data_IF_925552680423
#
_entry.id   IF_925552680423
#
_cell.length_a   1.000
_cell.length_b   1.000
_cell.length_c   1.000
_cell.angle_alpha   90.00
_cell.angle_beta   90.00
_cell.angle_gamma   90.00
#
_symmetry.space_group_name_H-M   'P 1'
#
loop_
_entity.id
_entity.type
_entity.pdbx_description
1 polymer ?
#
# COMPACT_ATOMS: atom_id res chain seq x y z
N UNK A 1 10.92 -3.19 -18.87
CA UNK A 1 12.10 -3.09 -17.36
C UNK A 1 11.35 -1.87 -17.07
N UNK A 2 11.88 -1.72 -15.52
CA UNK A 2 10.69 -0.66 -14.78
C UNK A 2 12.41 0.30 -14.56
N UNK A 3 11.70 1.86 -14.52
CA UNK A 3 12.55 2.67 -13.99
C UNK A 3 11.96 3.23 -12.70
N UNK A 4 12.91 3.69 -11.98
CA UNK A 4 12.09 3.44 -10.17
C UNK A 4 13.44 5.11 -9.87
N UNK A 5 12.06 5.99 -9.80
CA UNK A 5 12.52 7.30 -9.29
C UNK A 5 11.94 7.70 -7.81
N UNK A 6 12.79 8.60 -7.06
CA UNK A 6 11.80 9.39 -6.08
C UNK A 6 10.88 9.99 -5.91
N UNK A 7 10.16 9.54 -5.07
CA UNK A 7 8.84 10.39 -5.23
C UNK A 7 8.98 11.43 -5.19
N UNK A 8 8.41 12.52 -5.66
CA UNK A 8 8.34 14.07 -5.08
C UNK A 8 8.38 14.56 -3.51
N UNK A 9 9.39 15.13 -3.33
CA UNK A 9 8.84 15.84 -1.96
C UNK A 9 7.29 16.46 -1.68
N UNK A 10 6.83 17.05 -2.52
CA UNK A 10 5.11 17.39 -2.24
C UNK A 10 4.39 15.99 -1.98
N UNK A 11 4.50 14.98 -3.02
CA UNK A 11 3.72 13.92 -3.10
C UNK A 11 3.93 13.04 -1.55
N UNK A 12 5.39 13.09 -0.93
CA UNK A 12 5.48 12.96 -0.17
C UNK A 12 4.98 13.17 0.88
N UNK A 13 4.76 14.45 1.25
CA UNK A 13 4.24 15.84 2.38
C UNK A 13 2.76 14.98 2.09
N UNK A 14 1.76 15.08 1.05
CA UNK A 14 0.49 14.75 0.46
C UNK A 14 0.13 13.20 1.31
N UNK A 15 1.66 12.12 1.17
CA UNK A 15 1.38 10.90 1.65
C UNK A 15 1.18 10.55 2.83
N UNK A 16 1.74 11.56 3.71
CA UNK A 16 1.83 11.41 5.26
C UNK A 16 0.78 12.16 5.79
N UNK A 17 0.01 13.41 5.10
CA UNK A 17 -1.27 13.45 5.13
C UNK A 17 -2.50 12.87 5.28
N UNK A 18 -2.39 12.22 4.29
CA UNK A 18 -3.48 11.03 3.80
C UNK A 18 -3.49 10.04 5.10
N UNK A 19 -1.55 9.60 5.48
CA UNK A 19 -1.41 8.73 6.27
C UNK A 19 -2.31 8.96 8.01
N UNK A 20 -1.97 9.99 7.98
CA UNK A 20 -3.02 10.58 9.27
C UNK A 20 -4.88 10.66 9.39
N UNK A 21 -4.64 11.14 8.07
CA UNK A 21 -6.16 11.05 8.28
C UNK A 21 -6.48 9.58 7.86
N UNK A 22 -6.09 8.51 7.51
CA UNK A 22 -6.39 6.90 7.65
C UNK A 22 -6.38 6.76 9.20
N UNK A 23 -5.50 6.85 10.00
CA UNK A 23 -5.46 6.39 11.10
C UNK A 23 -6.67 7.21 12.14
N UNK A 24 -6.85 8.76 11.76
CA UNK A 24 -8.10 9.04 12.30
C UNK A 24 -9.42 8.54 11.83
N UNK A 25 -9.59 8.22 10.29
CA UNK A 25 -10.50 7.11 9.92
C UNK A 25 -10.81 6.12 10.95
N UNK A 26 -9.86 5.20 10.97
CA UNK A 26 -9.70 3.78 12.32
C UNK A 26 -9.51 4.18 13.72
N UNK A 27 -9.97 5.68 14.43
CA UNK A 27 -9.70 5.93 15.93
C UNK A 27 -8.63 5.04 16.24
N UNK A 28 -7.19 5.34 15.55
CA UNK A 28 -6.03 5.14 16.17
C UNK A 28 -5.07 6.23 15.66
N UNK A 29 -4.02 5.84 16.52
CA UNK A 29 -2.84 7.11 16.72
C UNK A 29 -1.60 6.70 15.95
N UNK A 30 -0.70 7.37 16.01
CA UNK A 30 0.76 6.81 15.07
C UNK A 30 1.94 5.62 15.95
N UNK A 31 1.74 5.78 17.21
CA UNK A 31 2.15 5.06 18.25
C UNK A 31 1.68 2.97 18.41
N UNK A 32 0.59 3.22 17.48
CA UNK A 32 -0.02 1.55 17.13
C UNK A 32 1.16 0.65 16.46
N UNK A 33 0.99 -0.70 16.84
CA UNK A 33 1.94 -1.47 15.78
C UNK A 33 1.69 -1.54 14.40
N UNK A 34 2.37 -1.53 13.85
CA UNK A 34 1.94 -1.56 12.05
C UNK A 34 1.63 -2.80 11.72
N UNK A 35 1.41 -3.67 12.23
CA UNK A 35 0.90 -5.08 11.87
C UNK A 35 -0.79 -5.26 12.14
N UNK A 36 -1.18 -4.32 13.85
CA UNK A 36 -2.50 -4.11 14.05
C UNK A 36 -3.16 -2.52 13.27
N UNK A 37 -1.67 -1.98 12.39
CA UNK A 37 -2.60 -0.48 11.45
C UNK A 37 -3.61 -1.56 10.33
N UNK A 38 -2.64 -2.37 10.35
CA UNK A 38 -3.02 -3.08 8.87
C UNK A 38 -4.48 -4.12 9.34
N UNK A 39 -4.32 -4.38 10.62
CA UNK A 39 -5.60 -5.70 10.48
C UNK A 39 -7.07 -4.79 10.45
N UNK A 40 -6.46 -3.26 11.02
CA UNK A 40 -7.46 -2.60 11.26
C UNK A 40 -8.01 -2.01 9.89
N UNK A 41 -7.24 -1.53 8.87
CA UNK A 41 -7.84 -1.29 7.66
C UNK A 41 -8.32 -3.01 6.84
N UNK A 42 -7.59 -3.76 7.37
CA UNK A 42 -8.54 -4.80 6.59
C UNK A 42 -9.67 -5.56 6.55
N UNK A 43 -10.10 -5.06 8.15
CA UNK A 43 -11.32 -5.38 8.77
C UNK A 43 -12.25 -4.23 9.10
N UNK A 44 -11.80 -2.62 8.33
CA UNK A 44 -12.45 -1.48 7.66
C UNK A 44 -12.93 -2.21 6.07
N UNK A 45 -11.72 -2.48 5.57
CA UNK A 45 -12.41 -2.71 4.20
C UNK A 45 -13.39 -3.91 4.03
N UNK A 46 -12.85 -5.03 4.69
CA UNK A 46 -13.91 -6.10 4.67
C UNK A 46 -15.37 -5.92 5.33
N UNK A 47 -16.06 -5.14 6.34
CA UNK A 47 -17.02 -4.41 6.92
C UNK A 47 -17.66 -4.14 5.69
N UNK A 48 -17.17 -3.06 4.97
CA UNK A 48 -18.11 -2.03 3.84
C UNK A 48 -18.15 -3.56 2.53
N UNK A 49 -17.20 -4.17 2.31
CA UNK A 49 -17.91 -5.16 1.70
C UNK A 49 -19.15 -5.93 1.84
N UNK A 50 -18.71 -6.50 3.16
CA UNK A 50 -19.79 -7.62 3.58
C UNK A 50 -21.27 -6.78 4.52
N UNK A 51 -21.35 -5.32 3.70
CA UNK A 51 -22.28 -4.46 4.30
C UNK A 51 -23.16 -3.84 3.34
N UNK A 52 -22.16 -4.12 1.72
CA UNK A 52 -22.49 -3.78 0.75
C UNK A 52 -22.30 -2.25 0.82
N UNK A 53 -21.72 -1.63 1.45
CA UNK A 53 -20.82 -0.39 1.42
C UNK A 53 -19.89 -0.38 1.00
N UNK A 54 -19.42 1.63 0.16
CA UNK A 54 -18.33 1.83 -0.58
C UNK A 54 -17.54 2.46 0.18
N UNK A 55 -16.51 2.83 0.27
CA UNK A 55 -15.22 3.47 0.69
C UNK A 55 -15.72 4.75 -0.37
N UNK A 56 -15.21 6.13 0.02
CA UNK A 56 -15.16 7.31 -0.23
C UNK A 56 -14.07 7.23 -0.74
N UNK A 57 -13.60 8.54 -2.61
CA UNK A 57 -12.55 8.18 -2.67
C UNK A 57 -11.25 8.94 -1.57
N UNK A 58 -11.89 9.82 -1.04
CA UNK A 58 -10.88 10.07 0.12
C UNK A 58 -10.75 9.43 1.15
N UNK A 59 -11.29 8.58 1.36
CA UNK A 59 -11.20 7.43 2.30
C UNK A 59 -10.08 6.27 1.56
N UNK A 60 -10.21 5.99 0.31
CA UNK A 60 -9.73 5.09 -0.21
C UNK A 60 -8.17 5.32 -0.30
N UNK A 61 -7.79 6.87 -0.94
CA UNK A 61 -6.55 7.72 -0.90
C UNK A 61 -5.96 7.80 0.53
N UNK A 62 -6.77 7.80 1.49
CA UNK A 62 -6.48 7.95 3.07
C UNK A 62 -5.76 6.63 3.86
N UNK A 63 -6.79 5.14 3.25
CA UNK A 63 -6.32 3.73 3.13
C UNK A 63 -5.58 3.47 3.00
N UNK A 64 -5.32 3.48 1.61
CA UNK A 64 -4.18 3.44 0.94
C UNK A 64 -2.66 3.86 1.14
N UNK A 65 -2.62 5.21 1.80
CA UNK A 65 -1.65 5.60 1.61
C UNK A 65 -0.74 5.17 3.33
N UNK A 66 -2.03 5.11 4.41
CA UNK A 66 -1.87 4.29 5.59
C UNK A 66 -1.28 2.84 5.56
N UNK A 67 -1.99 2.50 4.64
CA UNK A 67 -0.94 0.50 4.70
C UNK A 67 -0.07 1.33 3.52
N UNK A 68 0.30 1.73 2.95
CA UNK A 68 2.20 1.77 2.46
C UNK A 68 2.97 2.29 3.30
N UNK A 69 2.37 3.24 4.68
CA UNK A 69 3.49 3.37 5.90
C UNK A 69 3.52 2.37 6.28
N UNK A 70 2.12 1.11 6.21
CA UNK A 70 2.56 0.07 7.29
C UNK A 70 4.42 -0.80 6.66
N UNK A 71 3.80 -0.64 5.23
CA UNK A 71 5.28 -1.42 4.80
C UNK A 71 6.14 -0.74 5.02
N UNK A 72 6.64 1.06 5.20
CA UNK A 72 7.92 1.25 5.55
C UNK A 72 8.32 1.27 6.64
N UNK A 73 7.31 1.40 7.69
CA UNK A 73 7.59 1.35 9.25
C UNK A 73 7.70 0.39 9.64
N UNK A 74 7.31 -0.80 9.20
CA UNK A 74 7.42 -2.14 9.79
C UNK A 74 8.31 -2.94 9.08
N UNK A 75 8.51 -2.77 7.62
CA UNK A 75 9.24 -3.75 6.69
C UNK A 75 10.17 -2.86 6.32
N UNK A 76 10.88 -1.97 6.41
CA UNK A 76 11.91 -0.72 6.18
C UNK A 76 12.08 -0.93 4.66
N UNK A 77 10.64 -0.64 3.95
CA UNK A 77 10.63 -0.79 2.55
C UNK A 77 10.39 0.87 2.32
N UNK A 78 10.21 1.59 1.43
CA UNK A 78 10.20 2.81 0.85
C UNK A 78 9.08 2.79 -0.42
N UNK A 79 8.47 4.64 0.01
CA UNK A 79 8.10 4.86 -1.48
C UNK A 79 9.26 4.97 -2.55
N UNK A 80 8.86 4.93 -3.73
CA UNK A 80 9.25 4.91 -5.22
C UNK A 80 7.99 5.37 -6.31
N UNK A 81 8.35 6.27 -7.31
CA UNK A 81 7.85 5.92 -8.11
C UNK A 81 8.41 5.22 -9.85
N UNK A 82 7.45 4.31 -9.92
CA UNK A 82 7.84 3.18 -10.96
C UNK A 82 6.70 3.43 -12.22
N UNK A 83 7.90 3.89 -13.33
CA UNK A 83 7.40 3.06 -14.30
C UNK A 83 7.79 2.70 -15.30
N UNK A 84 7.18 1.66 -15.86
CA UNK A 84 7.28 0.34 -16.85
C UNK A 84 7.34 0.82 -18.03
N UNK A 85 8.17 0.28 -18.68
CA UNK A 85 8.70 -0.17 -20.25
C UNK A 85 8.75 1.44 -20.87
N UNK A 86 9.57 2.44 -20.24
CA UNK A 86 9.08 4.15 -20.54
C UNK A 86 8.18 4.20 -20.91
N UNK A 87 6.82 3.96 -20.53
CA UNK A 87 5.49 4.22 -20.65
C UNK A 87 4.92 5.06 -19.62
N UNK A 88 5.05 6.15 -19.70
CA UNK A 88 4.58 7.30 -18.81
C UNK A 88 2.77 6.99 -18.35
N UNK A 89 2.56 6.24 -18.88
CA UNK A 89 0.77 6.06 -18.85
C UNK A 89 0.73 4.86 -18.00
N UNK A 90 1.80 4.14 -17.69
CA UNK A 90 1.71 3.21 -16.50
C UNK A 90 2.14 3.87 -15.14
N UNK A 91 2.85 4.70 -15.27
CA UNK A 91 3.42 5.53 -13.99
C UNK A 91 2.58 4.89 -12.83
N UNK A 92 3.16 4.45 -11.63
CA UNK A 92 2.65 4.26 -10.24
C UNK A 92 3.37 4.66 -9.50
N UNK A 93 3.14 5.50 -8.42
CA UNK A 93 3.66 6.12 -7.18
C UNK A 93 3.35 4.36 -6.43
N UNK A 94 4.39 3.98 -5.25
CA UNK A 94 4.06 2.46 -4.56
C UNK A 94 5.22 2.37 -3.58
N UNK A 95 5.08 1.45 -2.97
CA UNK A 95 6.10 1.23 -1.70
C UNK A 95 6.73 -0.15 -2.36
N UNK A 96 8.22 0.17 -1.95
CA UNK A 96 9.35 -1.10 -2.65
C UNK A 96 10.24 -1.47 -1.62
N UNK A 97 10.26 -2.66 -1.52
CA UNK A 97 11.62 -3.25 -1.01
C UNK A 97 12.80 -3.13 -0.75
N UNK A 98 13.77 -3.66 -0.03
CA UNK A 98 15.47 -2.91 -0.22
C UNK A 98 15.88 -2.88 -1.21
N UNK A 99 16.16 -3.97 -1.90
CA UNK A 99 16.28 -4.31 -3.30
C UNK A 99 15.52 -3.93 -4.79
N UNK A 100 14.13 -3.29 -4.29
CA UNK A 100 13.81 -2.71 -5.69
C UNK A 100 12.72 -4.36 -6.53
N UNK A 101 13.10 -5.28 -6.28
CA UNK A 101 12.73 -6.43 -6.61
C UNK A 101 10.92 -6.81 -6.41
N UNK A 102 10.14 -6.17 -5.43
CA UNK A 102 9.18 -6.14 -5.24
C UNK A 102 8.37 -4.66 -5.20
N UNK A 103 6.66 -4.75 -5.47
CA UNK A 103 6.86 -2.89 -5.41
C UNK A 103 4.60 -3.78 -5.22
N UNK A 104 4.45 -2.78 -4.51
CA UNK A 104 2.91 -2.86 -4.07
C UNK A 104 2.59 -1.36 -4.35
N UNK A 105 1.20 -0.71 -5.22
CA UNK A 105 0.78 0.48 -5.16
C UNK A 105 -0.50 0.71 -4.18
N UNK A 106 -0.62 0.35 -2.58
CA UNK A 106 -1.66 0.23 -1.94
C UNK A 106 -2.47 1.18 -1.97
N UNK A 107 -2.48 2.39 -2.92
CA UNK A 107 -3.51 3.33 -3.13
C UNK A 107 -4.42 2.59 -4.31
N UNK A 108 -3.83 1.74 -5.11
CA UNK A 108 -4.50 1.13 -6.41
C UNK A 108 -5.09 0.33 -5.68
N UNK A 109 -4.42 -0.75 -4.91
CA UNK A 109 -4.44 -2.12 -4.06
C UNK A 109 -6.04 -1.44 -3.18
N UNK A 110 -6.17 -0.87 -2.42
CA UNK A 110 -7.66 -0.28 -1.46
C UNK A 110 -8.76 -0.52 -2.64
N UNK A 111 -8.29 0.28 -3.78
CA UNK A 111 -9.51 0.75 -4.66
C UNK A 111 -10.03 -0.84 -5.47
N UNK A 112 -9.14 -1.65 -5.97
CA UNK A 112 -8.99 -2.94 -6.76
C UNK A 112 -9.81 -4.31 -5.52
N UNK A 113 -9.43 -3.80 -4.17
CA UNK A 113 -10.24 -4.56 -3.26
C UNK A 113 -11.24 -4.14 -3.25
N UNK A 114 -11.75 -3.38 -3.17
CA UNK A 114 -13.44 -2.37 -3.09
C UNK A 114 -13.77 -3.07 -4.12
N UNK A 115 -13.17 -3.06 -5.18
CA UNK A 115 -14.14 -3.22 -6.60
C UNK A 115 -14.67 -4.95 -6.55
N UNK A 116 -13.43 -5.72 -6.41
CA UNK A 116 -13.60 -7.39 -6.37
C UNK A 116 -14.37 -7.97 -5.56
N UNK A 117 -14.82 -9.27 -6.45
CA UNK A 117 -15.37 -9.81 -5.66
C UNK A 117 -14.97 -10.65 -4.77
N UNK A 118 -13.08 -10.89 -4.57
CA UNK A 118 -12.39 -11.39 -4.02
C UNK A 118 -12.09 -11.12 -2.63
N UNK A 119 -11.17 -11.67 -1.34
CA UNK A 119 -11.23 -11.43 -0.24
C UNK A 119 -10.34 -10.11 -0.06
N UNK A 120 -10.18 -9.66 0.78
CA UNK A 120 -9.14 -8.20 1.45
C UNK A 120 -8.10 -8.98 2.09
N UNK A 121 -7.33 -9.00 1.01
CA UNK A 121 -5.62 -9.95 0.79
C UNK A 121 -4.71 -9.14 1.72
N UNK A 122 -4.91 -7.91 2.44
CA UNK A 122 -3.44 -6.93 3.00
C UNK A 122 -3.21 -7.05 4.33
N UNK A 123 -3.74 -7.83 4.58
CA UNK A 123 -3.12 -9.03 6.23
C UNK A 123 -2.38 -10.22 6.18
N UNK A 124 -2.85 -10.69 4.73
CA UNK A 124 -2.19 -11.80 4.53
C UNK A 124 -0.58 -11.91 3.83
N UNK A 125 -0.69 -10.91 3.09
CA UNK A 125 0.43 -9.86 2.75
C UNK A 125 1.15 -9.40 3.33
N UNK A 126 0.82 -8.92 4.20
CA UNK A 126 1.83 -8.21 5.28
C UNK A 126 2.63 -9.02 6.00
N UNK A 127 2.02 -10.40 6.66
CA UNK A 127 2.23 -11.53 7.34
C UNK A 127 3.49 -12.46 6.36
N UNK A 128 3.36 -12.11 5.14
CA UNK A 128 4.00 -13.00 4.21
C UNK A 128 5.36 -12.43 4.30
N UNK A 129 5.37 -11.28 4.18
CA UNK A 129 6.31 -10.05 3.79
C UNK A 129 6.89 -9.97 5.39
N UNK A 130 6.31 -9.90 6.28
CA UNK A 130 7.09 -9.93 7.54
C UNK A 130 7.82 -11.42 7.80
N UNK A 131 7.82 -12.35 7.42
CA UNK A 131 8.63 -13.57 7.62
C UNK A 131 9.41 -14.09 6.56
N UNK A 132 9.79 -13.31 5.18
CA UNK A 132 10.28 -13.10 4.25
C UNK A 132 9.50 -14.57 3.45
N UNK A 133 8.46 -15.00 3.30
CA UNK A 133 7.46 -15.79 2.40
C UNK A 133 6.91 -15.28 1.22
N UNK A 134 8.24 -14.29 0.34
CA UNK A 134 7.64 -13.80 -0.36
C UNK A 134 8.07 -14.20 -1.94
N UNK A 135 7.67 -13.65 -3.05
CA UNK A 135 8.43 -14.55 -4.50
C UNK A 135 9.73 -13.78 -4.89
N UNK A 136 10.64 -14.73 -5.01
CA UNK A 136 12.26 -14.35 -5.12
C UNK A 136 11.98 -13.66 -6.82
N UNK A 137 12.40 -12.35 -7.24
CA UNK A 137 12.14 -11.49 -8.46
C UNK A 137 13.74 -11.09 -8.70
N UNK A 138 13.96 -10.43 -9.54
CA UNK A 138 15.11 -9.99 -9.74
C UNK A 138 15.45 -8.32 -9.19
N UNK A 139 16.72 -8.09 -8.75
CA UNK A 139 16.46 -6.76 -8.73
C UNK A 139 15.89 -5.90 -9.21
N UNK A 140 15.64 -4.71 -8.72
CA UNK A 140 15.29 -3.76 -9.66
C UNK A 140 14.09 -3.70 -10.59
N UNK A 141 12.93 -4.85 -10.47
CA UNK A 141 12.22 -5.37 -11.77
C UNK A 141 10.87 -5.37 -11.29
N UNK A 142 11.20 -3.91 -9.83
CA UNK A 142 10.02 -3.75 -9.12
C UNK A 142 8.24 -4.22 -9.51
N UNK A 143 8.46 -5.53 -9.78
CA UNK A 143 7.04 -7.09 -9.76
C UNK A 143 6.50 -6.60 -8.52
N UNK A 144 4.55 -6.46 -9.04
CA UNK A 144 3.79 -6.52 -8.67
C UNK A 144 3.56 -7.60 -7.29
N UNK A 145 2.91 -7.12 -6.28
CA UNK A 145 3.05 -8.08 -5.22
C UNK A 145 1.52 -8.02 -4.52
N UNK A 146 0.41 -8.34 -5.15
CA UNK A 146 -0.66 -8.38 -4.52
C UNK A 146 -1.75 -9.69 -4.47
#
# INVERSE_FOLDING_TARGET
MAEISKVPAELVDQIKVLSREGLALLGLTGDDAPADVVAAITERVRDCKATGTTLSEEEMYALGALLGNQYVEGQGWHWGDVVWDYDETTAAVGVLNHDNSLFINPIGWVAQVMESEGGVGFMLNYNMVSVHQVPVREPDSATGLY
#
